data_IF_944497935646
#
_entry.id   IF_944497935646
#
_cell.length_a   1.000
_cell.length_b   1.000
_cell.length_c   1.000
_cell.angle_alpha   90.00
_cell.angle_beta   90.00
_cell.angle_gamma   90.00
#
_symmetry.space_group_name_H-M   'P 1'
#
loop_
_entity.id
_entity.type
_entity.pdbx_description
1 polymer ?
#
# COMPACT_ATOMS: atom_id res chain seq x y z
N UNK A 1 14.53 13.24 19.58
CA UNK A 1 13.81 12.40 18.50
C UNK A 1 13.80 13.08 17.20
N UNK A 2 12.98 12.34 15.72
CA UNK A 2 13.14 12.78 14.74
C UNK A 2 12.08 13.18 14.00
N UNK A 3 11.02 13.12 14.99
CA UNK A 3 10.08 13.34 14.87
C UNK A 3 9.07 14.32 15.32
N UNK A 4 8.85 14.95 14.49
CA UNK A 4 8.15 16.72 14.26
C UNK A 4 7.38 17.09 14.83
N UNK A 5 5.75 16.08 14.88
CA UNK A 5 4.92 16.20 15.28
C UNK A 5 4.03 15.76 16.48
N UNK A 6 5.01 14.79 17.33
CA UNK A 6 4.54 14.17 18.12
C UNK A 6 4.41 14.80 19.56
N UNK A 7 3.21 15.03 20.45
CA UNK A 7 3.12 15.26 21.46
C UNK A 7 4.03 14.71 22.62
N UNK A 8 4.43 14.68 23.67
CA UNK A 8 5.25 13.91 24.63
C UNK A 8 3.97 13.30 25.98
N UNK A 9 4.30 12.56 26.20
CA UNK A 9 3.46 11.45 26.72
C UNK A 9 2.60 12.38 27.92
N UNK A 10 3.82 13.19 28.88
CA UNK A 10 3.51 14.31 29.58
C UNK A 10 2.49 15.25 29.76
N UNK A 11 2.09 15.11 27.97
CA UNK A 11 0.99 16.39 27.75
C UNK A 11 -0.09 15.85 26.93
N UNK A 12 0.07 14.38 26.86
CA UNK A 12 -1.31 13.75 26.68
C UNK A 12 -2.48 13.44 27.44
N UNK A 13 -3.89 13.93 27.12
CA UNK A 13 -4.73 13.62 28.09
C UNK A 13 -4.86 12.47 28.38
N UNK A 14 -5.80 12.49 29.76
CA UNK A 14 -6.37 10.61 29.84
C UNK A 14 -7.21 10.08 29.07
N UNK A 15 -7.70 10.96 28.03
CA UNK A 15 -8.67 9.90 26.58
C UNK A 15 -7.45 9.67 25.57
N UNK A 16 -6.44 10.39 25.62
CA UNK A 16 -5.62 9.84 24.47
C UNK A 16 -4.74 8.73 25.10
N UNK A 17 -4.20 8.84 26.64
CA UNK A 17 -3.70 7.35 26.80
C UNK A 17 -4.20 6.47 26.88
N UNK A 18 -5.79 6.29 27.18
CA UNK A 18 -6.60 5.26 27.20
C UNK A 18 -7.30 4.65 25.79
N UNK A 19 -7.15 5.59 24.71
CA UNK A 19 -7.50 5.54 23.95
C UNK A 19 -8.98 5.76 23.14
N UNK A 20 -9.75 6.01 24.06
CA UNK A 20 -10.77 6.18 24.21
C UNK A 20 -11.64 7.66 24.34
N UNK A 21 -12.34 8.03 23.28
CA UNK A 21 -12.53 9.45 23.41
C UNK A 21 -13.99 9.27 24.47
N UNK A 22 -13.99 10.68 24.88
CA UNK A 22 -14.79 10.91 25.94
C UNK A 22 -16.25 11.01 25.05
N UNK A 23 -17.12 10.70 25.50
CA UNK A 23 -18.67 10.71 24.66
C UNK A 23 -18.84 12.43 23.76
N UNK A 24 -18.72 13.15 24.86
CA UNK A 24 -18.48 14.51 24.03
C UNK A 24 -17.78 15.12 23.17
N UNK A 25 -17.05 14.09 23.09
CA UNK A 25 -15.33 14.63 22.19
C UNK A 25 -15.16 13.68 21.00
N UNK A 26 -16.33 12.85 20.91
CA UNK A 26 -16.04 11.82 20.19
C UNK A 26 -15.98 12.63 18.83
N UNK A 27 -14.56 12.15 17.75
CA UNK A 27 -15.10 12.67 16.21
C UNK A 27 -15.96 12.20 15.54
N UNK A 28 -16.86 12.44 14.22
CA UNK A 28 -17.42 11.81 13.51
C UNK A 28 -16.81 10.92 12.83
N UNK A 29 -17.45 9.43 12.69
CA UNK A 29 -16.82 8.04 11.95
C UNK A 29 -17.21 8.39 10.45
N UNK A 30 -18.22 9.29 10.53
CA UNK A 30 -18.24 9.49 8.57
C UNK A 30 -19.69 10.34 8.71
N UNK A 31 -19.88 10.54 7.64
CA UNK A 31 -21.31 11.29 7.04
C UNK A 31 -22.30 10.88 6.57
N UNK A 32 -23.64 11.34 6.52
CA UNK A 32 -24.91 10.31 5.71
C UNK A 32 -24.73 11.09 4.60
N UNK A 33 -24.78 10.53 3.56
CA UNK A 33 -24.68 10.91 2.00
C UNK A 33 -25.58 11.41 1.28
N UNK A 34 -26.53 10.28 1.56
CA UNK A 34 -27.82 9.66 1.04
C UNK A 34 -28.81 9.71 1.97
N UNK A 35 -30.10 10.04 1.54
CA UNK A 35 -31.62 9.93 2.80
C UNK A 35 -31.42 8.60 2.68
N UNK A 36 -32.39 7.53 3.77
CA UNK A 36 -31.92 6.59 4.40
C UNK A 36 -33.45 6.04 3.87
N UNK A 37 -34.09 7.01 3.37
CA UNK A 37 -35.48 6.09 2.43
C UNK A 37 -35.11 6.02 1.08
N UNK A 38 -33.74 6.09 0.55
CA UNK A 38 -33.02 5.66 -0.56
C UNK A 38 -32.49 4.56 -0.54
N UNK A 39 -31.15 4.99 0.28
CA UNK A 39 -30.37 3.65 0.38
C UNK A 39 -29.34 4.09 1.35
N UNK A 40 -29.08 3.19 1.90
CA UNK A 40 -28.27 3.49 3.43
C UNK A 40 -26.56 3.88 2.54
N UNK A 41 -26.53 4.90 3.40
CA UNK A 41 -24.97 5.83 2.91
C UNK A 41 -24.12 3.90 2.74
N UNK A 42 -23.39 3.66 4.03
CA UNK A 42 -22.42 2.61 3.99
C UNK A 42 -23.26 1.15 2.82
N UNK A 43 -23.84 1.28 2.64
CA UNK A 43 -24.43 0.18 1.45
C UNK A 43 -24.21 1.39 0.30
N UNK A 44 -24.00 2.29 -0.12
CA UNK A 44 -23.70 3.18 -1.42
C UNK A 44 -21.94 2.88 -1.36
N UNK A 45 -21.53 2.85 -0.59
CA UNK A 45 -20.09 3.21 -0.21
C UNK A 45 -19.40 1.41 -0.42
N UNK A 46 -20.07 0.56 0.00
CA UNK A 46 -19.92 -0.92 -0.70
C UNK A 46 -19.97 -1.07 -1.94
N UNK A 47 -21.31 -0.80 -2.52
CA UNK A 47 -21.43 -0.79 -3.57
C UNK A 47 -20.25 -0.21 -4.75
N UNK A 48 -19.89 1.25 -4.39
CA UNK A 48 -18.79 2.07 -5.03
C UNK A 48 -17.55 0.79 -5.12
N UNK A 49 -17.09 0.89 -3.88
CA UNK A 49 -16.06 -0.59 -3.87
C UNK A 49 -16.38 -1.91 -4.58
N UNK A 50 -17.13 -2.62 -5.03
CA UNK A 50 -17.68 -3.54 -5.52
C UNK A 50 -18.10 -3.12 -6.91
N UNK A 51 -18.12 -2.22 -7.26
CA UNK A 51 -18.02 -1.85 -8.72
C UNK A 51 -16.10 -1.41 -9.62
N UNK A 52 -15.56 -0.85 -8.24
CA UNK A 52 -14.30 -1.02 -8.96
C UNK A 52 -13.70 -2.35 -8.50
N UNK A 53 -13.76 -3.40 -7.98
CA UNK A 53 -13.42 -4.80 -7.70
C UNK A 53 -14.41 -5.58 -8.86
N UNK A 54 -15.26 -4.94 -9.04
CA UNK A 54 -15.91 -5.81 -10.33
C UNK A 54 -15.24 -5.35 -11.73
N UNK A 55 -14.52 -4.20 -11.86
CA UNK A 55 -14.12 -3.60 -13.38
C UNK A 55 -12.74 -3.98 -12.60
N UNK A 56 -11.73 -4.24 -12.06
CA UNK A 56 -10.93 -4.83 -11.72
C UNK A 56 -10.63 -6.21 -12.55
N UNK A 57 -11.73 -6.94 -11.73
CA UNK A 57 -11.62 -8.21 -11.77
C UNK A 57 -12.19 -8.52 -13.74
N UNK A 58 -13.21 -8.11 -14.16
CA UNK A 58 -13.40 -8.12 -15.55
C UNK A 58 -12.54 -7.71 -16.30
N UNK A 59 -11.49 -6.60 -16.52
CA UNK A 59 -10.18 -6.49 -16.67
C UNK A 59 -9.25 -7.39 -16.63
N UNK A 60 -9.05 -8.50 -15.72
CA UNK A 60 -8.23 -9.10 -15.62
C UNK A 60 -8.57 -10.42 -16.66
N UNK A 61 -10.18 -10.83 -16.44
CA UNK A 61 -10.40 -11.58 -17.20
C UNK A 61 -10.29 -11.00 -19.16
N UNK A 62 -9.91 -10.28 -19.09
CA UNK A 62 -10.47 -9.52 -20.81
C UNK A 62 -8.90 -9.90 -21.14
N UNK A 63 -7.69 -9.73 -19.85
CA UNK A 63 -6.58 -9.76 -20.49
C UNK A 63 -5.91 -11.00 -20.56
N UNK A 64 -6.46 -12.09 -19.74
CA UNK A 64 -6.37 -13.36 -19.85
C UNK A 64 -7.28 -14.12 -21.30
N UNK A 65 -7.92 -13.27 -21.62
CA UNK A 65 -8.81 -13.39 -22.92
C UNK A 65 -7.76 -12.87 -23.97
N UNK A 66 -7.10 -12.19 -23.72
CA UNK A 66 -6.34 -11.67 -25.15
C UNK A 66 -5.61 -12.24 -25.40
N UNK A 67 -4.80 -12.72 -24.20
CA UNK A 67 -3.32 -13.40 -23.93
C UNK A 67 -3.68 -15.04 -24.94
N UNK A 68 -4.56 -15.46 -24.78
CA UNK A 68 -5.27 -16.83 -25.37
C UNK A 68 -5.19 -16.52 -26.49
N UNK A 69 -5.89 -15.21 -27.30
CA UNK A 69 -5.87 -15.45 -28.61
C UNK A 69 -4.66 -14.65 -29.06
N UNK A 70 -3.62 -13.92 -28.58
CA UNK A 70 -2.17 -13.44 -29.11
C UNK A 70 -1.67 -14.44 -29.16
N UNK A 71 -1.12 -15.73 -28.33
CA UNK A 71 -0.25 -16.23 -27.84
C UNK A 71 -0.91 -17.67 -28.02
N UNK A 72 -1.94 -18.08 -28.37
CA UNK A 72 -2.44 -19.72 -28.40
C UNK A 72 -2.30 -20.31 -27.27
N UNK A 73 -2.78 -19.62 -26.02
CA UNK A 73 -2.72 -20.26 -24.54
C UNK A 73 -1.18 -20.45 -24.12
N UNK A 74 0.12 -20.26 -25.05
CA UNK A 74 1.72 -20.89 -24.60
C UNK A 74 1.73 -20.04 -23.17
N UNK A 75 1.42 -18.87 -23.30
CA UNK A 75 1.80 -17.65 -22.23
C UNK A 75 0.66 -17.72 -20.87
N UNK A 76 0.93 -17.18 -19.82
CA UNK A 76 -0.11 -17.73 -18.55
C UNK A 76 0.83 -16.73 -17.74
N UNK A 77 0.98 -15.09 -17.93
CA UNK A 77 1.56 -14.19 -17.46
C UNK A 77 0.01 -13.42 -16.86
N UNK A 78 -0.46 -13.50 -17.90
CA UNK A 78 -2.02 -12.77 -17.35
C UNK A 78 -2.73 -13.44 -16.08
N UNK A 79 -2.52 -14.80 -15.81
CA UNK A 79 -3.19 -15.40 -15.44
C UNK A 79 -2.68 -15.51 -13.67
N UNK A 80 -1.25 -15.02 -13.46
CA UNK A 80 -0.55 -15.27 -12.83
C UNK A 80 -0.61 -13.37 -11.97
N UNK A 81 -0.62 -12.70 -12.97
CA UNK A 81 -1.11 -11.49 -12.36
C UNK A 81 -2.23 -11.09 -11.41
N UNK A 82 -2.11 -10.56 -9.99
CA UNK A 82 -2.57 -9.92 -8.88
C UNK A 82 -3.90 -9.42 -9.48
N UNK A 83 -5.13 -9.47 -8.66
CA UNK A 83 -6.49 -9.14 -8.70
C UNK A 83 -6.25 -7.77 -8.47
N UNK A 84 -5.27 -7.42 -7.18
CA UNK A 84 -5.69 -6.54 -6.56
C UNK A 84 -4.61 -4.90 -7.16
N UNK A 85 -4.01 -4.65 -8.10
CA UNK A 85 -3.44 -3.69 -8.90
C UNK A 85 -4.71 -3.41 -9.79
N UNK A 86 -5.21 -4.67 -10.62
CA UNK A 86 -6.56 -4.36 -11.41
C UNK A 86 -7.86 -3.93 -10.70
N UNK A 87 -7.82 -3.70 -9.71
CA UNK A 87 -9.13 -3.10 -8.78
C UNK A 87 -8.73 -1.71 -8.48
N UNK A 88 -7.38 -1.72 -8.44
CA UNK A 88 -7.17 -0.07 -7.51
C UNK A 88 -7.19 0.62 -8.92
N UNK A 89 -6.76 0.04 -9.88
CA UNK A 89 -7.22 0.84 -11.50
C UNK A 89 -8.77 1.08 -11.87
N UNK A 90 -9.32 0.12 -11.39
CA UNK A 90 -10.75 -0.14 -11.62
C UNK A 90 -11.34 0.87 -10.43
N UNK A 91 -10.60 1.08 -9.50
CA UNK A 91 -11.45 2.38 -8.49
C UNK A 91 -10.89 3.66 -9.21
N UNK A 92 -10.06 4.19 -9.83
CA UNK A 92 -9.68 4.89 -10.37
C UNK A 92 -10.19 5.37 -11.40
N UNK A 93 -10.77 4.44 -12.03
CA UNK A 93 -11.36 4.22 -13.15
C UNK A 93 -12.91 5.01 -13.18
N UNK A 94 -13.39 4.19 -12.08
CA UNK A 94 -15.07 4.59 -11.32
C UNK A 94 -14.64 6.51 -10.95
N UNK A 95 -13.79 6.34 -9.98
CA UNK A 95 -13.60 7.86 -9.75
C UNK A 95 -13.73 8.98 -10.53
N UNK A 96 -12.92 8.62 -12.21
CA UNK A 96 -12.79 9.58 -12.89
C UNK A 96 -14.25 9.61 -13.40
N UNK A 97 -14.75 8.87 -13.95
CA UNK A 97 -16.11 8.18 -14.39
C UNK A 97 -17.02 9.30 -13.73
N UNK A 98 -17.10 8.59 -11.71
CA UNK A 98 -18.31 8.99 -11.37
C UNK A 98 -18.49 10.74 -11.07
N UNK A 99 -16.77 11.74 -11.16
CA UNK A 99 -16.18 12.74 -10.98
C UNK A 99 -16.85 13.95 -12.52
N UNK A 100 -16.93 12.86 -13.78
CA UNK A 100 -17.50 13.36 -15.21
C UNK A 100 -18.97 13.50 -15.28
N UNK A 101 -19.51 12.34 -14.37
CA UNK A 101 -20.97 12.33 -14.84
C UNK A 101 -21.74 13.03 -13.57
N UNK A 102 -21.43 12.80 -11.94
CA UNK A 102 -22.16 13.32 -11.11
C UNK A 102 -20.90 14.81 -10.55
N UNK A 103 -21.73 15.99 -9.95
CA UNK A 103 -21.29 16.97 -9.54
C UNK A 103 -21.51 17.02 -8.18
N UNK A 104 -20.14 16.55 -7.15
CA UNK A 104 -20.35 16.01 -6.03
C UNK A 104 -20.94 14.65 -5.92
N UNK A 105 -19.91 13.38 -5.90
CA UNK A 105 -20.69 12.21 -5.93
C UNK A 105 -20.95 12.49 -4.57
N UNK A 106 -22.09 11.32 -4.14
CA UNK A 106 -22.56 11.26 -2.39
C UNK A 106 -21.08 10.18 -1.63
N UNK A 107 -20.31 10.42 -1.68
CA UNK A 107 -19.08 9.07 -0.87
C UNK A 107 -18.34 10.10 0.16
N UNK A 108 -18.63 9.93 1.03
CA UNK A 108 -18.14 10.45 2.10
C UNK A 108 -16.25 9.49 2.26
N UNK A 109 -15.56 10.42 2.34
CA UNK A 109 -13.98 10.19 2.78
C UNK A 109 -13.94 9.44 3.76
N UNK A 110 -14.77 9.50 5.19
CA UNK A 110 -13.78 8.95 6.29
C UNK A 110 -14.65 7.76 6.60
N UNK A 111 -16.03 7.93 5.77
CA UNK A 111 -16.55 6.11 5.91
C UNK A 111 -15.67 5.30 4.59
N UNK A 112 -15.27 5.72 3.53
CA UNK A 112 -14.30 4.90 2.91
C UNK A 112 -12.99 4.91 3.84
N UNK A 113 -12.70 5.52 4.88
CA UNK A 113 -11.21 4.88 5.74
C UNK A 113 -11.51 3.69 6.37
N UNK A 114 -13.12 4.27 6.72
CA UNK A 114 -13.34 3.25 7.84
C UNK A 114 -13.71 1.91 6.98
N UNK A 115 -13.95 1.38 6.02
CA UNK A 115 -14.44 0.50 5.35
C UNK A 115 -12.86 -0.13 5.34
N UNK A 116 -11.62 0.77 4.56
CA UNK A 116 -10.76 0.50 4.60
C UNK A 116 -10.16 0.46 5.56
N UNK A 117 -9.99 0.46 6.68
CA UNK A 117 -9.79 -0.04 8.25
C UNK A 117 -10.15 -1.48 8.33
N UNK A 118 -11.70 -1.47 7.96
CA UNK A 118 -12.31 -2.98 8.94
C UNK A 118 -11.67 -3.76 7.42
N UNK A 119 -11.08 -3.71 6.24
CA UNK A 119 -10.81 -4.35 5.33
C UNK A 119 -9.57 -4.65 5.92
N UNK A 120 -8.83 -3.53 5.77
CA UNK A 120 -7.25 -4.41 6.31
C UNK A 120 -7.18 -5.39 7.46
N UNK A 121 -8.18 -4.85 8.86
CA UNK A 121 -8.20 -5.93 9.86
C UNK A 121 -8.43 -7.56 9.37
N UNK A 122 -9.30 -7.70 8.38
CA UNK A 122 -9.63 -8.83 8.18
C UNK A 122 -8.49 -9.40 7.23
N UNK A 123 -7.66 -8.96 6.71
CA UNK A 123 -6.36 -9.06 5.94
C UNK A 123 -5.31 -9.68 6.62
N UNK A 124 -5.43 -8.81 7.57
CA UNK A 124 -3.77 -9.33 8.73
C UNK A 124 -4.48 -10.50 9.64
N UNK A 125 -5.79 -10.52 9.97
CA UNK A 125 -6.30 -11.81 10.67
C UNK A 125 -6.27 -12.98 9.44
N UNK A 126 -6.58 -12.84 7.99
CA UNK A 126 -6.22 -14.03 6.71
C UNK A 126 -5.07 -14.40 6.79
N UNK A 127 -3.74 -13.13 6.73
CA UNK A 127 -2.68 -13.80 6.72
C UNK A 127 -1.76 -14.16 7.70
N UNK A 128 -2.13 -14.31 9.18
CA UNK A 128 -1.87 -14.85 10.29
C UNK A 128 -2.86 -16.53 10.28
N UNK A 129 -3.72 -16.20 9.95
CA UNK A 129 -4.57 -17.41 9.80
C UNK A 129 -4.09 -18.51 8.68
N UNK A 130 -3.25 -17.97 7.73
CA UNK A 130 -2.82 -19.09 6.40
C UNK A 130 -1.40 -19.11 6.87
N UNK A 131 -0.59 -18.97 8.19
CA UNK A 131 0.53 -19.42 8.25
C UNK A 131 0.89 -20.52 8.60
N UNK A 132 1.61 -21.32 7.36
CA UNK A 132 2.23 -22.77 7.73
C UNK A 132 3.65 -23.01 8.69
N UNK A 133 2.86 -23.16 9.97
CA UNK A 133 4.21 -23.19 10.94
C UNK A 133 5.37 -24.09 10.39
N UNK A 134 4.60 -25.64 10.06
CA UNK A 134 5.77 -26.59 9.53
C UNK A 134 6.65 -26.43 8.66
N UNK A 135 6.17 -25.21 8.07
CA UNK A 135 6.96 -24.94 6.59
C UNK A 135 8.55 -23.89 6.95
N UNK A 136 8.14 -23.02 7.94
CA UNK A 136 8.90 -22.40 9.30
C UNK A 136 9.77 -23.12 9.81
N UNK A 137 9.22 -24.11 10.52
CA UNK A 137 9.93 -24.97 11.58
C UNK A 137 11.13 -25.78 10.49
N UNK A 138 10.82 -25.92 9.58
CA UNK A 138 11.56 -26.58 8.81
C UNK A 138 12.73 -26.33 7.91
N UNK A 139 12.67 -25.00 7.80
CA UNK A 139 13.57 -23.97 7.01
C UNK A 139 13.83 -22.10 7.98
N UNK A 140 13.63 -23.30 9.54
CA UNK A 140 14.22 -21.92 10.49
C UNK A 140 15.44 -21.13 9.98
N UNK A 141 16.66 -21.40 9.64
CA UNK A 141 18.01 -20.91 9.40
C UNK A 141 17.84 -20.32 8.46
N UNK A 142 17.12 -20.60 7.19
CA UNK A 142 17.32 -19.66 5.94
C UNK A 142 16.12 -18.33 5.96
N UNK A 143 14.88 -18.57 7.04
CA UNK A 143 13.85 -17.97 7.57
C UNK A 143 14.51 -17.10 8.15
N UNK A 144 15.17 -16.94 9.11
CA UNK A 144 15.68 -16.14 10.12
C UNK A 144 16.94 -15.62 9.51
N UNK A 145 17.84 -15.84 8.41
CA UNK A 145 18.88 -14.93 7.96
C UNK A 145 18.20 -14.11 6.94
N UNK A 146 16.98 -14.39 6.29
CA UNK A 146 15.59 -13.70 5.56
C UNK A 146 15.24 -12.22 6.45
N UNK A 147 14.85 -12.81 7.67
CA UNK A 147 14.24 -11.51 8.19
C UNK A 147 15.19 -10.68 9.05
N UNK A 148 16.58 -11.16 9.68
CA UNK A 148 17.36 -10.21 9.71
C UNK A 148 18.01 -9.43 8.83
N UNK A 149 18.52 -9.87 7.63
CA UNK A 149 18.96 -9.34 6.35
C UNK A 149 17.64 -8.04 5.80
N UNK A 150 16.55 -8.80 6.13
CA UNK A 150 15.43 -7.45 5.42
C UNK A 150 15.07 -6.89 6.12
N UNK A 151 15.74 -6.59 7.76
CA UNK A 151 15.31 -5.91 8.52
C UNK A 151 16.66 -5.05 9.26
N UNK A 152 17.80 -5.56 8.73
CA UNK A 152 19.20 -4.51 8.92
C UNK A 152 18.63 -3.68 7.39
N UNK A 153 18.47 -4.19 6.12
CA UNK A 153 18.32 -3.09 4.98
C UNK A 153 16.78 -2.36 5.02
N UNK A 154 16.11 -2.59 5.79
CA UNK A 154 15.08 -1.60 6.03
C UNK A 154 15.61 -0.61 7.03
N UNK A 155 16.37 -0.81 8.47
CA UNK A 155 17.10 0.38 9.07
C UNK A 155 17.77 1.11 8.37
N UNK A 156 18.77 0.40 7.46
CA UNK A 156 19.88 0.80 6.64
C UNK A 156 18.96 2.14 5.96
N UNK A 157 18.08 1.39 5.18
CA UNK A 157 17.39 2.11 4.16
C UNK A 157 16.86 3.86 4.92
N UNK A 158 16.27 3.36 6.19
CA UNK A 158 15.50 4.66 6.54
C UNK A 158 16.35 5.85 7.52
N UNK A 159 17.45 4.86 8.33
CA UNK A 159 18.34 6.19 9.02
C UNK A 159 19.68 6.39 8.01
N UNK A 160 20.24 5.53 6.96
CA UNK A 160 21.08 6.67 5.99
C UNK A 160 20.24 6.87 4.41
N UNK A 161 19.95 6.43 3.87
CA UNK A 161 18.97 6.56 2.56
C UNK A 161 18.67 7.59 3.03
N UNK A 162 16.94 7.24 3.58
CA UNK A 162 16.17 7.91 3.82
C UNK A 162 16.16 9.88 3.82
N UNK A 163 17.05 10.08 4.91
CA UNK A 163 17.74 11.62 5.14
C UNK A 163 18.10 12.47 3.51
N UNK A 164 18.75 11.57 3.49
CA UNK A 164 19.38 12.05 1.94
C UNK A 164 18.79 11.72 0.62
N UNK A 165 17.86 11.45 0.84
CA UNK A 165 17.29 10.84 -0.60
C UNK A 165 15.60 12.34 0.02
N UNK A 166 15.28 12.08 0.99
CA UNK A 166 13.72 12.64 1.41
C UNK A 166 14.56 14.28 2.00
N UNK A 167 14.07 15.39 1.74
CA UNK A 167 14.07 16.51 2.62
C UNK A 167 13.30 17.35 3.62
N UNK A 168 12.10 16.36 2.88
CA UNK A 168 10.60 17.56 3.46
C UNK A 168 10.43 16.02 4.02
N UNK A 169 9.83 16.27 5.20
CA UNK A 169 9.24 15.14 6.04
C UNK A 169 9.59 13.48 6.26
N UNK A 170 10.55 13.88 5.94
CA UNK A 170 11.30 12.83 5.73
C UNK A 170 11.75 11.01 6.64
N UNK A 171 11.23 11.70 7.57
CA UNK A 171 11.22 10.40 8.96
C UNK A 171 9.78 10.08 8.43
N UNK A 172 8.83 10.96 8.71
CA UNK A 172 7.47 10.22 8.22
C UNK A 172 6.71 9.55 7.01
N UNK A 173 7.94 9.84 6.00
CA UNK A 173 7.83 9.57 4.83
C UNK A 173 8.37 7.65 4.88
N UNK A 174 9.68 8.28 5.39
CA UNK A 174 10.71 6.74 5.51
C UNK A 174 9.69 5.74 6.64
N UNK A 175 9.33 6.40 7.47
CA UNK A 175 8.38 5.06 8.64
C UNK A 175 7.20 4.80 7.45
N UNK A 176 6.69 4.88 7.12
CA UNK A 176 5.88 4.85 6.00
C UNK A 176 6.00 3.32 5.19
N UNK A 177 7.17 4.14 4.24
CA UNK A 177 7.51 2.84 3.36
C UNK A 177 7.90 1.46 4.27
N UNK A 178 9.31 1.32 5.23
CA UNK A 178 9.49 0.95 6.41
C UNK A 178 8.04 -0.49 6.46
N UNK A 179 7.20 -0.22 7.18
CA UNK A 179 5.96 -0.69 7.45
C UNK A 179 5.44 -1.16 6.58
N UNK A 180 5.47 -0.55 5.04
CA UNK A 180 5.49 -1.27 3.78
C UNK A 180 6.36 -2.19 3.40
N UNK A 181 7.61 -2.03 3.29
CA UNK A 181 8.04 -3.05 3.08
C UNK A 181 8.69 -4.35 3.98
N UNK A 182 8.54 -4.07 5.63
CA UNK A 182 8.50 -4.96 6.83
C UNK A 182 6.79 -5.81 6.14
N UNK A 183 6.32 -5.39 5.05
CA UNK A 183 4.92 -6.12 5.80
C UNK A 183 3.81 -6.14 4.64
N UNK A 184 2.60 -5.04 5.08
CA UNK A 184 1.97 -4.61 3.77
C UNK A 184 1.63 -3.21 3.85
N UNK A 185 1.23 -2.80 2.67
CA UNK A 185 0.84 -0.92 2.70
C UNK A 185 0.10 -0.44 3.90
N UNK A 186 -0.78 -1.20 4.63
CA UNK A 186 -1.13 -1.05 5.94
C UNK A 186 -0.48 -1.00 6.98
N UNK A 187 0.17 -1.76 7.39
CA UNK A 187 1.06 -1.62 8.33
C UNK A 187 2.27 -0.04 8.47
N UNK A 188 2.75 0.07 6.90
CA UNK A 188 3.38 1.30 6.84
C UNK A 188 2.17 2.62 6.92
N UNK A 189 0.75 2.79 6.44
CA UNK A 189 -0.08 3.67 7.14
C UNK A 189 -0.47 3.64 8.57
N UNK A 190 -0.29 2.55 9.43
CA UNK A 190 -0.59 2.49 10.84
C UNK A 190 0.71 2.64 11.39
N UNK A 191 1.93 2.89 11.21
CA UNK A 191 3.21 3.48 11.76
C UNK A 191 2.94 5.01 11.42
N UNK A 192 2.71 5.31 10.20
CA UNK A 192 2.92 6.74 9.19
C UNK A 192 1.83 7.37 10.73
N UNK A 193 0.58 7.06 10.57
CA UNK A 193 -0.86 7.76 11.82
C UNK A 193 0.18 7.48 13.13
N UNK A 194 1.19 6.43 13.37
CA UNK A 194 1.49 7.03 14.73
C UNK A 194 2.57 8.26 14.82
N UNK A 195 3.17 8.50 13.73
CA UNK A 195 4.08 9.05 13.67
C UNK A 195 3.40 10.92 13.31
N UNK A 196 2.71 10.48 13.10
CA UNK A 196 1.66 11.96 12.14
C UNK A 196 0.18 11.44 12.38
N UNK A 197 -0.29 11.68 13.41
CA UNK A 197 -2.02 11.36 13.99
C UNK A 197 -2.96 11.99 13.09
N UNK A 198 -2.01 13.93 12.90
CA UNK A 198 -3.17 14.99 12.52
C UNK A 198 -2.92 14.78 10.63
N UNK A 199 -2.19 14.00 10.31
CA UNK A 199 -1.73 14.23 9.16
C UNK A 199 -1.47 15.48 8.18
N UNK A 200 -0.67 15.91 9.04
CA UNK A 200 0.08 17.43 8.70
C UNK A 200 1.00 17.25 7.64
N UNK A 201 1.45 16.28 7.88
CA UNK A 201 3.18 15.88 6.80
C UNK A 201 2.20 15.76 5.26
N UNK A 202 3.66 16.12 4.06
CA UNK A 202 3.16 15.67 2.77
C UNK A 202 3.52 13.70 2.71
N UNK A 203 3.61 13.46 4.17
CA UNK A 203 3.76 11.73 3.96
C UNK A 203 2.74 10.68 2.84
N UNK A 204 1.92 11.03 3.90
CA UNK A 204 0.18 9.95 3.24
C UNK A 204 -0.34 10.37 2.11
N UNK A 205 -0.18 11.99 1.12
CA UNK A 205 -0.07 12.09 -0.15
C UNK A 205 0.96 11.60 -1.07
N UNK A 206 1.91 11.88 -0.80
CA UNK A 206 3.03 11.51 -1.03
C UNK A 206 3.29 9.91 -1.22
N UNK A 207 2.95 9.14 -0.23
CA UNK A 207 2.51 7.65 0.03
C UNK A 207 1.52 7.28 -1.34
N UNK A 208 0.39 7.91 -1.23
CA UNK A 208 -0.68 7.33 -2.12
C UNK A 208 -0.32 7.50 -3.65
N UNK A 209 0.06 8.80 -3.96
CA UNK A 209 0.48 9.26 -5.21
C UNK A 209 1.81 8.14 -5.63
N UNK A 210 2.80 7.56 -5.00
CA UNK A 210 3.56 6.37 -5.05
C UNK A 210 3.28 5.05 -5.26
N UNK A 211 2.02 4.97 -4.66
CA UNK A 211 1.47 3.82 -4.29
C UNK A 211 0.75 3.43 -5.96
N UNK A 212 -0.11 4.28 -6.20
CA UNK A 212 -0.68 4.31 -7.78
C UNK A 212 0.14 3.49 -8.82
N UNK A 213 1.68 3.90 -8.69
CA UNK A 213 2.46 3.76 -9.91
C UNK A 213 3.31 2.49 -9.20
N UNK A 214 3.10 2.02 -8.18
CA UNK A 214 4.32 1.41 -7.48
C UNK A 214 3.52 0.09 -7.29
N UNK A 215 2.13 -0.23 -6.72
CA UNK A 215 1.44 -1.53 -6.83
C UNK A 215 1.71 -1.95 -8.49
N UNK A 216 1.09 -1.74 -9.19
CA UNK A 216 1.14 -2.43 -10.65
C UNK A 216 2.10 -2.83 -11.03
N UNK A 217 3.87 -2.57 -10.65
CA UNK A 217 4.63 -3.19 -10.66
C UNK A 217 5.48 -4.04 -9.69
N UNK A 218 5.67 -3.22 -8.16
CA UNK A 218 6.03 -4.33 -7.16
C UNK A 218 5.12 -4.94 -6.20
N UNK A 219 4.00 -4.61 -6.14
CA UNK A 219 2.75 -5.05 -4.94
C UNK A 219 2.15 -6.42 -5.92
N UNK A 220 2.74 -7.34 -6.19
CA UNK A 220 2.29 -8.51 -6.93
C UNK A 220 2.50 -8.00 -8.22
N UNK A 221 2.37 -6.99 -9.13
CA UNK A 221 1.95 -6.94 -10.06
C UNK A 221 3.38 -7.45 -11.39
N UNK A 222 3.98 -6.73 -12.29
CA UNK A 222 4.81 -7.32 -12.93
C UNK A 222 6.12 -7.82 -12.34
N UNK A 223 7.03 -7.13 -11.66
CA UNK A 223 8.02 -7.58 -11.01
C UNK A 223 7.84 -8.55 -10.18
N UNK A 224 6.82 -8.65 -9.47
CA UNK A 224 6.97 -9.37 -8.08
C UNK A 224 6.69 -10.97 -8.71
N UNK A 225 5.72 -11.01 -9.89
CA UNK A 225 5.01 -12.35 -10.64
C UNK A 225 6.22 -12.64 -11.77
N UNK A 226 6.91 -11.89 -12.20
CA UNK A 226 8.35 -12.49 -12.85
C UNK A 226 9.15 -12.54 -12.61
N UNK A 227 9.69 -12.36 -11.60
CA UNK A 227 10.95 -12.53 -10.08
C UNK A 227 11.09 -14.54 -10.15
N UNK A 228 9.39 -14.59 -9.58
CA UNK A 228 9.65 -16.25 -9.70
C UNK A 228 10.25 -17.10 -10.81
N UNK A 229 9.25 -16.31 -12.11
CA UNK A 229 9.64 -17.34 -13.13
C UNK A 229 10.90 -17.03 -13.56
N UNK A 230 11.50 -15.95 -13.49
CA UNK A 230 12.80 -15.70 -13.74
C UNK A 230 13.75 -16.16 -12.30
N UNK A 231 13.48 -16.48 -11.54
CA UNK A 231 14.35 -17.34 -10.38
C UNK A 231 14.68 -18.98 -10.52
N UNK A 232 12.98 -19.46 -11.19
CA UNK A 232 13.25 -20.77 -11.77
C UNK A 232 14.24 -21.21 -12.97
N UNK A 233 13.78 -19.91 -14.07
CA UNK A 233 14.17 -20.50 -15.18
C UNK A 233 15.95 -20.03 -15.56
N UNK A 234 16.37 -18.63 -14.28
CA UNK A 234 17.94 -18.05 -14.72
C UNK A 234 18.75 -18.12 -13.88
N UNK A 235 18.04 -18.54 -12.47
CA UNK A 235 18.47 -18.87 -10.89
C UNK A 235 18.44 -17.55 -10.16
N UNK A 236 19.03 -17.58 -9.14
CA UNK A 236 19.08 -16.53 -7.78
C UNK A 236 19.91 -15.49 -8.32
N UNK A 237 20.63 -15.47 -9.04
CA UNK A 237 21.84 -14.79 -9.38
C UNK A 237 21.25 -13.42 -10.56
N UNK A 238 20.69 -14.39 -11.60
CA UNK A 238 19.96 -13.03 -12.44
C UNK A 238 18.65 -12.12 -11.66
N UNK A 239 18.17 -12.80 -10.96
CA UNK A 239 16.72 -12.18 -10.11
C UNK A 239 17.74 -11.08 -9.63
N UNK A 240 18.86 -11.46 -8.44
CA UNK A 240 19.89 -10.44 -7.64
C UNK A 240 20.44 -9.11 -8.62
N UNK A 241 20.93 -9.60 -9.90
CA UNK A 241 21.72 -8.39 -10.56
C UNK A 241 20.39 -7.73 -11.37
N UNK A 242 19.90 -8.04 -11.52
CA UNK A 242 18.11 -7.30 -11.93
C UNK A 242 18.03 -5.76 -10.93
N UNK A 243 17.83 -6.54 -9.72
CA UNK A 243 17.41 -5.78 -8.63
C UNK A 243 18.64 -4.81 -7.98
N UNK A 244 19.46 -5.16 -8.30
CA UNK A 244 20.88 -4.06 -7.86
C UNK A 244 20.91 -3.30 -8.85
N UNK A 245 20.75 -3.43 -10.26
CA UNK A 245 20.89 -2.78 -11.40
C UNK A 245 19.79 -1.37 -11.36
N UNK A 246 18.36 -2.00 -10.99
CA UNK A 246 17.40 -1.48 -10.54
C UNK A 246 17.49 -0.64 -9.49
N UNK A 247 18.36 -0.40 -8.43
CA UNK A 247 18.42 0.25 -7.19
C UNK A 247 19.55 0.89 -7.81
N UNK A 248 20.67 0.80 -8.42
CA UNK A 248 21.95 2.25 -8.95
C UNK A 248 20.84 2.77 -10.43
N UNK A 249 20.53 2.20 -10.72
CA UNK A 249 19.90 3.38 -11.72
C UNK A 249 19.12 4.43 -10.99
N UNK A 250 18.05 4.31 -10.20
CA UNK A 250 17.30 5.01 -9.47
C UNK A 250 18.26 5.74 -8.63
N UNK A 251 19.83 5.15 -8.02
CA UNK A 251 20.27 6.13 -7.16
C UNK A 251 20.99 7.22 -8.04
N UNK A 252 20.48 6.73 -9.51
CA UNK A 252 21.66 7.62 -10.77
C UNK A 252 20.57 8.82 -11.05
N UNK A 253 19.54 8.14 -11.46
CA UNK A 253 18.53 9.13 -11.81
C UNK A 253 18.32 10.20 -10.75
N UNK A 254 18.22 9.68 -9.46
CA UNK A 254 18.34 10.46 -8.34
C UNK A 254 18.97 11.70 -8.24
N UNK A 255 20.78 11.10 -8.15
CA UNK A 255 21.67 11.89 -8.31
C UNK A 255 21.77 12.92 -9.56
N UNK A 256 21.46 12.75 -10.23
CA UNK A 256 21.21 13.50 -11.85
C UNK A 256 20.68 14.54 -12.24
N UNK A 257 19.48 13.61 -11.69
CA UNK A 257 17.96 14.61 -12.10
C UNK A 257 17.38 15.47 -10.77
N UNK A 258 16.83 15.03 -9.93
CA UNK A 258 16.34 15.00 -8.76
C UNK A 258 16.93 15.84 -7.13
N UNK A 259 18.24 15.64 -7.32
CA UNK A 259 18.84 16.57 -6.59
C UNK A 259 18.83 17.91 -6.64
N UNK A 260 19.15 18.47 -8.13
CA UNK A 260 18.97 19.60 -7.94
C UNK A 260 17.78 20.50 -7.79
N UNK A 261 16.62 19.41 -8.39
CA UNK A 261 15.19 19.90 -8.46
C UNK A 261 14.68 20.38 -6.64
N UNK A 262 15.57 19.48 -5.30
CA UNK A 262 15.64 19.52 -4.05
C UNK A 262 16.36 20.12 -3.56
N UNK A 263 17.31 20.95 -4.27
CA UNK A 263 17.68 22.56 -3.34
C UNK A 263 16.98 23.40 -3.84
#
# INVERSE_FOLDING_TARGET
>A
GHVQHLRPFNAMTKAELSGIYPIEQRPAAGFQTVSADSLDSLALHLSVIGIAILIGFLGKQYLIGLEHVISNGTTSIFKSFPLFPLCMLGGLVLQILLQRVITNPPIDHQLMQRIAGTALDFLVVAAIATIRLEVIAKGLVPFVLIIIAGTLWNIFCVVWLAPRLLKIDWFERAIAEMGQSMGVTATGLLLLRVVDPENRSSAQAAFGYKQLLHEPFMGGGIWTSTAIILFIHYGAWVVFTISIAAIVIWLLVWQFFIRDLAN
#
